data_IF_205169418891
#
_entry.id   IF_205169418891
#
_cell.length_a   1.000
_cell.length_b   1.000
_cell.length_c   1.000
_cell.angle_alpha   90.00
_cell.angle_beta   90.00
_cell.angle_gamma   90.00
#
_symmetry.space_group_name_H-M   'P 1'
#
loop_
_entity.id
_entity.type
_entity.pdbx_description
1 polymer ?
#
# COMPACT_ATOMS: atom_id res chain seq x y z
N UNK A 1 16.34 25.13 -42.59
CA UNK A 1 16.37 24.22 -41.36
C UNK A 1 15.74 22.82 -41.70
N UNK A 2 16.89 21.85 -41.88
CA UNK A 2 16.41 20.15 -41.90
C UNK A 2 15.78 19.74 -40.68
N UNK A 3 14.83 19.43 -40.96
CA UNK A 3 13.91 18.55 -39.90
C UNK A 3 14.07 17.18 -40.17
N UNK A 4 14.88 16.75 -38.58
CA UNK A 4 15.60 15.39 -38.52
C UNK A 4 14.07 14.30 -38.16
N UNK A 5 14.47 13.61 -39.40
CA UNK A 5 13.24 12.26 -38.76
C UNK A 5 13.36 11.65 -37.96
N UNK A 6 12.65 11.08 -37.09
CA UNK A 6 12.85 9.96 -35.48
C UNK A 6 12.55 8.68 -36.85
N UNK A 7 13.68 7.64 -36.11
CA UNK A 7 14.29 6.46 -36.56
C UNK A 7 14.00 5.36 -35.20
N UNK A 8 12.45 4.44 -35.01
CA UNK A 8 12.61 3.44 -34.32
C UNK A 8 11.13 3.00 -34.24
N UNK A 9 10.95 2.34 -35.27
CA UNK A 9 9.89 1.17 -35.31
C UNK A 9 11.51 -0.14 -35.38
N UNK A 10 11.20 -0.81 -34.84
CA UNK A 10 11.34 -2.15 -35.19
C UNK A 10 11.49 -2.98 -34.10
N UNK A 11 10.30 -4.64 -34.85
CA UNK A 11 10.44 -5.84 -33.86
C UNK A 11 9.65 -6.46 -33.03
N UNK A 12 8.78 -6.67 -32.78
CA UNK A 12 8.23 -7.82 -32.43
C UNK A 12 7.23 -8.48 -33.59
N UNK A 13 7.42 -9.23 -34.78
CA UNK A 13 6.29 -10.15 -35.47
C UNK A 13 7.49 -11.33 -35.24
N UNK A 14 6.39 -12.45 -34.97
CA UNK A 14 6.51 -13.89 -35.25
C UNK A 14 6.73 -14.72 -34.03
N UNK A 15 5.38 -15.00 -33.88
CA UNK A 15 4.31 -16.76 -33.33
C UNK A 15 3.61 -17.33 -34.35
N UNK A 16 3.68 -17.78 -35.11
CA UNK A 16 3.12 -18.40 -35.32
C UNK A 16 2.41 -19.56 -34.78
N UNK A 17 1.78 -20.48 -34.51
CA UNK A 17 0.98 -21.97 -34.88
C UNK A 17 -0.43 -22.23 -34.40
N UNK A 18 -1.16 -22.48 -35.41
CA UNK A 18 -1.80 -23.16 -36.24
C UNK A 18 -2.66 -24.17 -35.26
N UNK A 19 -3.88 -24.13 -34.98
CA UNK A 19 -4.81 -25.00 -34.49
C UNK A 19 -6.26 -24.53 -35.74
N UNK A 20 -6.01 -25.13 -36.69
CA UNK A 20 -7.13 -25.42 -37.59
C UNK A 20 -7.66 -26.83 -37.28
N UNK A 21 -9.23 -26.69 -36.88
CA UNK A 21 -9.56 -27.94 -36.22
C UNK A 21 -11.04 -28.33 -36.62
N UNK A 22 -11.53 -28.35 -37.92
CA UNK A 22 -12.63 -29.12 -38.70
C UNK A 22 -14.08 -28.44 -37.90
N UNK A 23 -15.05 -28.16 -38.97
CA UNK A 23 -16.32 -28.14 -38.73
C UNK A 23 -17.53 -29.52 -38.53
N UNK A 24 -18.36 -29.58 -38.87
CA UNK A 24 -19.52 -31.00 -39.06
C UNK A 24 -19.13 -31.87 -38.49
N UNK A 25 -20.27 -31.97 -37.07
CA UNK A 25 -21.16 -33.34 -37.36
C UNK A 25 -22.58 -33.31 -36.89
N UNK A 26 -23.82 -33.22 -37.88
CA UNK A 26 -24.74 -33.62 -37.80
C UNK A 26 -25.23 -34.78 -36.51
N UNK A 27 -26.48 -34.23 -35.58
CA UNK A 27 -27.39 -34.90 -34.97
C UNK A 27 -28.70 -34.41 -34.35
N UNK A 28 -29.79 -34.36 -35.35
CA UNK A 28 -31.20 -33.91 -35.45
C UNK A 28 -31.58 -35.14 -34.70
N UNK A 29 -32.17 -35.01 -33.38
CA UNK A 29 -32.90 -36.27 -32.34
C UNK A 29 -33.40 -35.40 -31.85
N UNK A 30 -34.96 -35.19 -32.48
CA UNK A 30 -35.55 -34.04 -31.41
C UNK A 30 -35.99 -35.29 -30.07
N UNK A 31 -36.43 -34.75 -29.19
CA UNK A 31 -36.67 -35.48 -27.65
C UNK A 31 -38.05 -34.85 -28.10
N UNK A 32 -38.62 -35.97 -27.70
CA UNK A 32 -40.35 -35.94 -27.55
C UNK A 32 -40.57 -34.35 -26.20
N UNK A 33 -41.32 -33.45 -26.59
CA UNK A 33 -41.50 -32.22 -26.08
C UNK A 33 -42.52 -32.69 -24.44
N UNK A 34 -41.85 -33.47 -23.67
CA UNK A 34 -43.10 -33.31 -22.59
C UNK A 34 -43.17 -32.22 -21.81
N UNK A 35 -44.46 -32.40 -21.91
CA UNK A 35 -44.87 -30.71 -21.50
C UNK A 35 -44.86 -30.70 -20.38
N UNK A 36 -44.37 -29.11 -19.95
CA UNK A 36 -43.76 -28.66 -18.98
C UNK A 36 -45.09 -28.73 -17.36
N UNK A 37 -44.55 -29.82 -16.93
CA UNK A 37 -45.96 -29.95 -15.67
C UNK A 37 -45.64 -27.95 -14.56
N UNK A 38 -46.62 -27.53 -14.38
CA UNK A 38 -46.94 -26.57 -14.21
C UNK A 38 -45.99 -26.36 -12.80
N UNK A 39 -45.08 -25.27 -12.82
CA UNK A 39 -43.91 -25.66 -11.76
C UNK A 39 -44.93 -25.61 -9.94
N UNK A 40 -45.07 -26.28 -9.43
CA UNK A 40 -45.47 -26.85 -8.36
C UNK A 40 -44.72 -25.42 -7.32
N UNK A 41 -45.80 -24.43 -7.16
CA UNK A 41 -45.65 -23.79 -5.77
C UNK A 41 -45.16 -23.63 -4.55
N UNK A 42 -43.42 -23.83 -5.20
CA UNK A 42 -42.95 -24.18 -3.97
C UNK A 42 -43.16 -23.48 -2.80
N UNK A 43 -43.77 -23.18 -1.58
CA UNK A 43 -44.16 -22.59 -0.49
C UNK A 43 -42.26 -22.70 0.13
N UNK A 44 -42.33 -21.17 -0.15
CA UNK A 44 -41.04 -20.04 0.18
C UNK A 44 -40.82 -20.35 2.01
N UNK A 45 -40.77 -21.75 2.46
CA UNK A 45 -40.77 -21.72 3.59
C UNK A 45 -40.36 -20.26 4.74
N UNK A 46 -40.72 -19.61 5.22
CA UNK A 46 -39.79 -18.43 5.59
C UNK A 46 -38.76 -18.87 6.34
N UNK A 47 -37.70 -18.39 5.55
CA UNK A 47 -35.99 -18.51 6.70
C UNK A 47 -36.21 -17.97 8.00
N UNK A 48 -35.89 -18.65 8.99
CA UNK A 48 -35.68 -18.14 10.23
C UNK A 48 -33.92 -17.77 10.45
N UNK A 49 -34.19 -16.71 9.64
CA UNK A 49 -32.73 -15.57 10.00
C UNK A 49 -33.13 -15.00 11.05
N UNK A 50 -31.36 -14.56 11.10
CA UNK A 50 -31.21 -13.99 12.88
C UNK A 50 -32.00 -12.94 12.38
N UNK A 51 -32.22 -12.17 13.64
CA UNK A 51 -33.15 -10.49 13.48
C UNK A 51 -31.77 -9.64 13.00
N UNK A 52 -30.38 -9.58 13.67
CA UNK A 52 -29.84 -8.78 13.51
C UNK A 52 -29.29 -8.47 12.26
N UNK A 53 -28.87 -9.97 11.17
CA UNK A 53 -29.02 -10.08 9.86
C UNK A 53 -29.90 -9.70 9.16
N UNK A 54 -31.21 -10.18 9.20
CA UNK A 54 -32.30 -9.20 8.83
C UNK A 54 -32.64 -7.63 8.57
N UNK A 55 -32.40 -7.17 10.06
CA UNK A 55 -32.25 -5.57 10.37
C UNK A 55 -31.09 -5.06 9.12
N UNK A 56 -29.80 -5.80 9.17
CA UNK A 56 -29.01 -5.13 8.41
C UNK A 56 -29.23 -4.92 6.96
N UNK A 57 -30.04 -5.87 6.37
CA UNK A 57 -30.36 -6.40 4.70
C UNK A 57 -31.75 -5.51 4.54
N UNK A 58 -32.64 -5.24 5.97
CA UNK A 58 -33.36 -3.74 5.11
C UNK A 58 -32.92 -2.72 5.41
N UNK A 59 -31.92 -2.54 6.06
CA UNK A 59 -31.28 -0.80 6.55
C UNK A 59 -30.19 -0.26 5.12
N UNK A 60 -29.76 -1.45 4.59
CA UNK A 60 -29.35 -1.04 3.50
C UNK A 60 -30.24 -1.70 1.70
N UNK A 61 -31.28 -2.19 1.67
CA UNK A 61 -31.92 -2.89 0.88
C UNK A 61 -31.31 -4.14 0.15
N UNK A 62 -30.38 -4.57 0.84
CA UNK A 62 -29.81 -5.64 0.42
C UNK A 62 -30.99 -7.21 0.20
N UNK A 63 -30.13 -8.02 -1.36
CA UNK A 63 -31.52 -8.89 -1.23
C UNK A 63 -31.13 -9.92 -0.75
N UNK A 64 -32.46 -11.18 -0.53
CA UNK A 64 -32.50 -12.08 0.37
C UNK A 64 -30.92 -12.62 -0.29
N UNK A 65 -31.04 -13.34 -0.77
CA UNK A 65 -29.78 -14.56 -1.01
C UNK A 65 -28.73 -13.95 -0.60
N UNK A 66 -27.99 -12.74 -0.44
CA UNK A 66 -26.78 -12.46 0.43
C UNK A 66 -26.72 -12.75 1.56
N UNK A 67 -28.05 -12.59 2.28
CA UNK A 67 -28.23 -12.45 3.68
C UNK A 67 -28.13 -13.88 4.12
N UNK A 68 -29.36 -15.00 3.65
CA UNK A 68 -28.85 -16.24 3.51
C UNK A 68 -27.39 -16.51 4.01
N UNK A 69 -26.41 -16.60 3.07
CA UNK A 69 -25.49 -15.94 2.87
C UNK A 69 -24.70 -15.98 3.87
N UNK A 70 -25.16 -14.54 4.10
CA UNK A 70 -24.47 -13.77 5.95
C UNK A 70 -24.79 -14.92 6.88
N UNK A 71 -25.75 -14.82 7.35
CA UNK A 71 -26.26 -15.94 8.02
C UNK A 71 -26.25 -17.48 8.43
N UNK A 72 -25.81 -18.20 7.47
CA UNK A 72 -24.91 -19.30 7.67
C UNK A 72 -23.34 -18.94 7.91
N UNK A 73 -22.82 -17.34 7.34
CA UNK A 73 -21.55 -17.39 8.14
C UNK A 73 -21.48 -17.20 9.85
N UNK A 74 -22.38 -16.04 10.05
CA UNK A 74 -22.25 -15.92 11.27
C UNK A 74 -22.87 -17.11 12.53
N UNK A 75 -23.94 -18.20 12.00
CA UNK A 75 -23.79 -19.15 12.57
C UNK A 75 -22.49 -20.23 12.63
N UNK A 76 -21.69 -20.00 12.09
CA UNK A 76 -20.22 -20.71 11.84
C UNK A 76 -19.50 -19.45 13.02
N UNK A 77 -19.44 -18.22 12.66
CA UNK A 77 -18.99 -17.26 14.15
C UNK A 77 -19.27 -16.85 14.60
N UNK A 78 -20.47 -17.65 15.73
CA UNK A 78 -20.85 -17.23 16.59
C UNK A 78 -20.23 -16.41 17.87
N UNK A 79 -19.07 -16.71 17.96
CA UNK A 79 -18.25 -15.66 18.95
C UNK A 79 -17.80 -14.20 18.43
N UNK A 80 -17.79 -14.12 17.26
CA UNK A 80 -17.57 -13.00 16.72
C UNK A 80 -18.74 -11.94 16.09
N UNK A 81 -20.06 -13.11 16.51
CA UNK A 81 -21.04 -12.11 15.28
C UNK A 81 -21.35 -10.94 15.65
N UNK A 82 -21.37 -10.62 16.85
CA UNK A 82 -21.87 -8.74 16.99
C UNK A 82 -21.04 -7.75 16.88
N UNK A 83 -19.36 -8.55 16.71
CA UNK A 83 -18.53 -7.52 16.65
C UNK A 83 -18.25 -7.80 15.12
N UNK A 84 -18.66 -8.64 14.66
CA UNK A 84 -18.50 -8.61 12.61
C UNK A 84 -19.53 -8.08 12.33
N UNK A 85 -21.09 -7.79 12.45
CA UNK A 85 -22.06 -7.35 12.43
C UNK A 85 -21.66 -5.94 12.68
N UNK A 86 -21.49 -5.61 13.82
CA UNK A 86 -21.23 -3.82 13.71
C UNK A 86 -20.65 -3.29 12.71
N UNK A 87 -19.35 -4.09 12.70
CA UNK A 87 -17.68 -3.52 11.70
C UNK A 87 -18.51 -3.88 10.24
N UNK A 88 -19.51 -4.69 9.67
CA UNK A 88 -20.12 -4.54 8.44
C UNK A 88 -21.36 -3.48 8.34
N UNK A 89 -21.91 -3.13 9.41
CA UNK A 89 -22.66 -1.71 9.25
C UNK A 89 -21.84 -0.34 9.18
N UNK A 90 -20.50 0.17 9.87
CA UNK A 90 -19.68 0.96 9.58
C UNK A 90 -19.37 0.69 8.11
N UNK A 91 -18.96 -0.45 7.63
CA UNK A 91 -18.40 -0.20 6.40
C UNK A 91 -18.88 -0.23 5.19
N UNK A 92 -20.06 -0.55 5.29
CA UNK A 92 -21.42 -0.47 4.40
C UNK A 92 -22.14 1.23 4.40
N UNK A 93 -22.38 1.74 5.70
CA UNK A 93 -22.54 2.80 5.39
C UNK A 93 -21.72 4.09 4.39
N UNK A 94 -20.28 3.80 4.54
CA UNK A 94 -19.48 4.56 3.85
C UNK A 94 -19.83 3.90 2.58
N UNK A 95 -19.68 2.71 2.33
CA UNK A 95 -20.15 2.36 0.40
C UNK A 95 -20.51 2.79 -0.22
N UNK A 96 -20.43 3.23 -1.84
CA UNK A 96 -21.03 3.46 -2.62
C UNK A 96 -21.95 2.21 -2.99
N UNK A 97 -21.87 1.04 -2.92
CA UNK A 97 -22.58 0.29 -3.25
C UNK A 97 -22.12 -0.81 -2.29
N UNK A 98 -23.63 -1.03 -1.27
CA UNK A 98 -23.48 -1.81 -0.27
C UNK A 98 -23.40 -3.31 -0.22
N UNK A 99 -24.17 -3.29 -0.95
CA UNK A 99 -24.82 -5.25 -1.69
C UNK A 99 -23.42 -5.62 -2.41
N UNK A 100 -22.60 -4.80 -3.32
CA UNK A 100 -21.48 -5.01 -3.93
C UNK A 100 -20.11 -5.48 -2.62
N UNK A 101 -20.14 -4.18 -2.08
CA UNK A 101 -19.25 -4.60 -0.45
C UNK A 101 -19.16 -5.47 0.21
N UNK A 102 -20.45 -5.79 0.72
CA UNK A 102 -20.99 -7.28 1.16
C UNK A 102 -20.51 -8.27 0.90
N UNK A 103 -20.41 -8.39 -0.81
CA UNK A 103 -20.33 -9.53 -1.12
C UNK A 103 -18.94 -10.02 -1.08
N UNK A 104 -17.72 -8.93 -1.70
CA UNK A 104 -16.80 -9.17 -1.01
C UNK A 104 -16.10 -9.41 0.29
N UNK A 105 -17.16 -8.60 1.18
CA UNK A 105 -16.34 -9.14 2.97
C UNK A 105 -16.98 -10.39 3.05
N UNK A 106 -17.94 -10.91 2.31
CA UNK A 106 -18.31 -12.23 3.08
C UNK A 106 -17.19 -13.25 2.05
N UNK A 107 -16.73 -13.16 0.76
CA UNK A 107 -15.38 -13.67 0.58
C UNK A 107 -14.44 -13.44 1.58
N UNK A 108 -13.73 -12.19 1.85
CA UNK A 108 -12.85 -12.48 2.90
C UNK A 108 -12.87 -13.02 4.65
N UNK A 109 -15.01 -12.83 4.70
CA UNK A 109 -14.97 -13.61 5.82
C UNK A 109 -14.88 -15.25 5.54
N UNK A 110 -15.12 -15.94 4.46
CA UNK A 110 -15.06 -17.28 4.77
C UNK A 110 -13.47 -17.83 4.53
N UNK A 111 -12.49 -17.17 3.68
CA UNK A 111 -11.09 -17.11 3.76
C UNK A 111 -9.90 -16.87 5.46
N UNK A 112 -11.16 -16.74 6.31
CA UNK A 112 -10.90 -16.24 7.93
C UNK A 112 -10.05 -14.73 7.35
N UNK A 113 -10.14 -14.14 6.84
CA UNK A 113 -9.36 -12.56 6.69
C UNK A 113 -10.21 -11.56 7.37
N UNK A 114 -11.52 -11.73 7.35
CA UNK A 114 -12.34 -10.95 7.89
C UNK A 114 -12.07 -10.06 9.56
N UNK A 115 -11.98 -9.48 10.14
CA UNK A 115 -11.64 -9.04 11.75
C UNK A 115 -12.90 -8.42 11.78
N UNK A 116 -13.92 -8.42 12.78
CA UNK A 116 -14.60 -7.42 13.00
C UNK A 116 -14.05 -6.39 14.12
N UNK A 117 -15.13 -5.74 14.76
CA UNK A 117 -15.25 -4.50 15.97
C UNK A 117 -14.33 -4.87 16.73
N UNK A 118 -12.93 -5.05 16.65
CA UNK A 118 -12.19 -5.67 18.10
C UNK A 118 -12.12 -4.12 18.67
N UNK A 119 -12.13 -4.19 19.94
CA UNK A 119 -11.19 -3.01 21.24
C UNK A 119 -9.77 -3.16 20.69
N UNK A 120 -9.06 -1.71 20.93
CA UNK A 120 -7.56 -1.67 20.65
C UNK A 120 -7.28 -2.59 22.39
N UNK A 121 -5.70 -3.07 21.54
CA UNK A 121 -4.98 -3.05 23.25
C UNK A 121 -4.44 -2.32 23.92
N UNK A 122 -4.00 -2.32 24.70
CA UNK A 122 -2.91 -1.31 25.71
C UNK A 122 -2.00 -0.86 25.41
N UNK A 123 -1.18 -1.69 24.53
CA UNK A 123 -0.19 -2.33 23.51
C UNK A 123 -0.40 -1.06 22.58
N UNK A 124 -1.21 -1.17 21.69
CA UNK A 124 -1.53 -0.93 20.44
C UNK A 124 -2.43 0.55 21.21
N UNK A 125 -3.22 0.93 21.62
CA UNK A 125 -3.09 2.31 22.40
C UNK A 125 -1.91 3.23 22.77
N UNK A 126 -1.00 2.48 23.63
CA UNK A 126 0.48 2.86 23.82
C UNK A 126 1.28 3.45 22.39
N UNK A 127 1.51 2.57 21.55
CA UNK A 127 1.96 2.92 19.90
C UNK A 127 0.94 4.44 19.66
N UNK A 128 -0.35 3.98 19.85
CA UNK A 128 -0.74 4.77 18.67
C UNK A 128 -0.74 6.63 19.54
N UNK A 129 -0.86 6.42 20.69
CA UNK A 129 -0.63 7.47 21.45
C UNK A 129 1.15 8.48 21.35
N UNK A 130 1.76 7.40 21.32
CA UNK A 130 3.31 7.67 21.24
C UNK A 130 3.69 8.13 20.22
N UNK A 131 3.38 7.55 19.20
CA UNK A 131 4.00 7.81 17.92
C UNK A 131 2.25 9.01 16.58
N UNK A 132 1.07 9.24 17.46
CA UNK A 132 0.12 10.17 17.12
C UNK A 132 -0.05 8.99 16.00
N UNK A 133 -0.14 7.58 16.10
CA UNK A 133 -0.97 7.02 14.28
C UNK A 133 -2.26 6.92 14.27
N UNK A 134 -3.04 7.27 13.23
CA UNK A 134 -4.19 7.48 12.53
C UNK A 134 -4.69 6.63 13.03
N UNK A 135 -5.87 6.34 12.72
CA UNK A 135 -7.29 5.48 13.54
C UNK A 135 -6.78 4.49 12.22
N UNK A 136 -7.09 4.50 11.13
CA UNK A 136 -6.95 3.78 10.10
C UNK A 136 -5.43 2.65 10.11
N UNK A 137 -4.50 2.93 11.07
CA UNK A 137 -3.37 2.51 11.55
C UNK A 137 -3.67 1.37 12.71
N UNK A 138 -4.23 2.01 13.59
CA UNK A 138 -4.59 1.68 15.00
C UNK A 138 -5.69 0.26 14.43
N UNK A 139 -6.20 0.45 13.76
CA UNK A 139 -7.53 -0.63 12.86
C UNK A 139 -6.53 -1.55 12.64
N UNK A 140 -5.81 -1.63 11.75
CA UNK A 140 -5.09 -2.19 10.79
C UNK A 140 -3.66 -3.23 12.34
N UNK A 141 -2.77 -2.59 12.86
CA UNK A 141 -2.69 -3.07 14.23
C UNK A 141 -3.36 -3.93 15.01
N UNK A 142 -4.39 -3.36 15.04
CA UNK A 142 -5.75 -4.75 15.77
C UNK A 142 -5.64 -5.98 15.12
N UNK A 143 -5.99 -5.89 14.32
CA UNK A 143 -6.04 -7.07 12.99
C UNK A 143 -4.88 -7.52 12.72
N UNK A 144 -3.63 -7.28 12.57
CA UNK A 144 -2.16 -7.61 13.04
C UNK A 144 -1.90 -8.93 14.11
N UNK A 145 -3.05 -8.43 15.77
CA UNK A 145 -3.04 -8.92 16.76
C UNK A 145 -3.15 -10.22 16.54
N UNK A 146 -4.51 -10.51 15.93
CA UNK A 146 -5.32 -11.24 15.83
C UNK A 146 -5.20 -12.41 15.06
N UNK A 147 -4.30 -11.75 13.80
CA UNK A 147 -3.70 -12.53 12.40
C UNK A 147 -2.70 -13.46 13.35
N UNK A 148 -1.58 -12.85 14.03
CA UNK A 148 -0.44 -13.12 14.28
C UNK A 148 -0.13 -13.09 15.92
N UNK A 149 -0.85 -14.27 16.22
CA UNK A 149 -0.99 -14.25 17.74
C UNK A 149 0.25 -14.86 18.61
N UNK A 150 0.90 -15.75 17.31
CA UNK A 150 2.36 -16.22 18.00
C UNK A 150 3.66 -15.16 17.76
N UNK A 151 3.15 -14.16 17.01
CA UNK A 151 4.83 -13.56 16.86
C UNK A 151 4.67 -11.87 16.33
N UNK A 152 3.18 -11.91 17.33
CA UNK A 152 2.65 -10.83 17.29
C UNK A 152 3.58 -9.36 18.63
N UNK A 153 4.20 -10.09 19.48
CA UNK A 153 5.29 -8.90 20.10
C UNK A 153 6.44 -8.65 19.68
N UNK A 154 6.92 -9.63 18.72
CA UNK A 154 7.97 -9.68 18.24
C UNK A 154 7.89 -8.51 17.09
N UNK A 155 6.27 -8.82 16.17
CA UNK A 155 5.93 -7.83 15.42
C UNK A 155 5.81 -6.45 16.07
N UNK A 156 4.95 -6.01 17.29
CA UNK A 156 5.05 -4.76 17.64
C UNK A 156 6.49 -3.92 17.93
N UNK A 157 7.62 -5.01 18.60
CA UNK A 157 8.69 -4.36 19.31
C UNK A 157 9.72 -3.73 18.48
N UNK A 158 9.72 -4.80 17.02
CA UNK A 158 10.39 -4.20 15.84
C UNK A 158 9.54 -3.49 14.61
N UNK A 159 8.57 -2.85 14.97
CA UNK A 159 7.60 -2.41 14.25
C UNK A 159 7.75 -0.66 14.67
N UNK A 160 8.05 -0.96 16.78
CA UNK A 160 8.57 0.30 17.00
C UNK A 160 9.72 1.15 17.28
N UNK A 161 10.58 0.15 16.89
CA UNK A 161 12.23 0.58 16.81
C UNK A 161 12.31 1.18 15.13
N UNK A 162 10.97 0.90 14.10
CA UNK A 162 11.25 1.32 13.02
C UNK A 162 10.81 2.84 13.24
N UNK A 163 9.36 2.97 13.72
CA UNK A 163 8.33 4.32 13.94
C UNK A 163 9.33 4.87 14.87
N UNK A 164 10.27 4.67 15.55
CA UNK A 164 11.45 5.33 16.19
C UNK A 164 12.59 6.56 14.85
N UNK A 165 12.61 5.55 13.94
CA UNK A 165 13.55 6.45 13.00
C UNK A 165 12.80 7.03 11.69
N UNK A 166 11.12 6.94 11.87
CA UNK A 166 10.71 7.87 10.93
C UNK A 166 10.35 8.86 10.78
N UNK A 167 10.35 10.09 9.99
CA UNK A 167 10.01 11.29 10.13
C UNK A 167 7.98 11.07 9.63
N UNK A 168 7.36 9.89 9.17
CA UNK A 168 6.12 9.91 9.03
C UNK A 168 5.31 8.33 9.51
N UNK A 169 4.83 8.05 10.77
CA UNK A 169 5.09 6.80 11.68
C UNK A 169 4.38 6.08 10.84
N UNK A 170 2.78 7.45 10.65
CA UNK A 170 1.48 6.36 10.25
C UNK A 170 1.65 5.71 9.02
N UNK A 171 2.60 5.94 7.79
CA UNK A 171 2.40 5.63 6.60
C UNK A 171 3.77 4.65 6.72
N UNK A 172 4.76 4.90 7.50
CA UNK A 172 5.54 3.81 7.54
C UNK A 172 5.06 2.42 8.55
N UNK A 173 4.27 2.43 9.30
CA UNK A 173 3.78 1.93 10.14
C UNK A 173 2.32 0.79 9.14
N UNK A 174 1.93 1.60 8.24
CA UNK A 174 0.46 0.97 7.35
C UNK A 174 1.28 0.42 6.35
N UNK A 175 2.33 0.50 5.70
CA UNK A 175 3.30 -0.32 5.23
C UNK A 175 3.72 -1.59 5.52
N UNK A 176 4.74 -1.49 6.57
CA UNK A 176 4.90 -2.59 7.12
C UNK A 176 4.08 -3.68 7.58
N UNK A 177 2.89 -2.93 8.00
CA UNK A 177 1.72 -3.52 8.57
C UNK A 177 1.29 -4.88 7.59
N UNK A 178 0.73 -3.94 6.20
CA UNK A 178 0.16 -4.54 5.05
C UNK A 178 0.63 -5.28 4.36
N UNK A 179 2.65 -5.30 4.61
CA UNK A 179 3.72 -6.46 4.22
C UNK A 179 3.36 -7.67 5.05
N UNK A 180 3.46 -7.14 6.27
CA UNK A 180 3.28 -8.62 6.89
C UNK A 180 1.60 -9.48 7.05
N UNK A 181 0.40 -8.59 6.79
CA UNK A 181 -0.92 -9.21 6.57
C UNK A 181 -0.70 -9.95 5.17
N UNK A 182 -0.40 -9.34 4.17
CA UNK A 182 -0.31 -9.95 2.67
C UNK A 182 0.88 -11.23 2.61
N UNK A 183 1.61 -11.36 3.61
CA UNK A 183 2.09 -12.45 3.63
C UNK A 183 3.79 -12.42 3.00
N UNK A 184 4.16 -10.90 2.46
CA UNK A 184 4.86 -10.93 1.49
C UNK A 184 6.09 -10.80 2.14
N UNK A 185 6.23 -9.73 3.66
CA UNK A 185 6.98 -10.24 4.57
C UNK A 185 6.77 -11.26 5.94
N UNK A 186 7.69 -12.15 5.98
CA UNK A 186 6.99 -13.04 6.89
C UNK A 186 8.05 -12.18 8.04
N UNK A 187 9.00 -11.36 8.75
CA UNK A 187 9.30 -10.84 9.88
C UNK A 187 10.02 -9.39 9.23
N UNK A 188 9.29 -8.12 10.06
CA UNK A 188 9.90 -7.47 9.88
C UNK A 188 11.30 -6.67 10.11
N UNK A 189 12.30 -6.60 9.09
CA UNK A 189 13.89 -6.38 9.29
C UNK A 189 14.22 -5.75 10.42
N UNK A 190 15.02 -6.22 10.86
CA UNK A 190 15.90 -5.59 12.08
C UNK A 190 16.28 -4.28 11.73
N UNK A 191 15.98 -3.59 12.65
CA UNK A 191 16.60 -1.71 12.60
C UNK A 191 17.74 -1.68 13.81
N UNK A 192 18.18 -2.99 14.92
CA UNK A 192 18.83 -2.35 16.11
C UNK A 192 20.38 -1.45 15.86
N UNK A 193 20.68 -1.99 14.90
CA UNK A 193 21.90 -1.50 14.74
C UNK A 193 21.68 -0.30 14.11
N UNK A 194 21.44 -0.08 12.99
CA UNK A 194 20.49 1.17 12.11
C UNK A 194 20.65 2.30 13.67
N UNK A 195 19.63 1.77 14.73
CA UNK A 195 19.61 2.32 16.01
C UNK A 195 20.57 3.05 16.37
N UNK A 196 21.45 2.09 17.12
CA UNK A 196 22.62 2.22 17.54
C UNK A 196 23.05 3.26 17.41
N UNK A 197 23.70 3.43 15.83
CA UNK A 197 23.85 4.54 15.29
C UNK A 197 23.47 5.90 14.69
N UNK A 198 22.20 5.72 14.94
CA UNK A 198 21.78 6.90 14.58
C UNK A 198 21.25 7.87 16.26
N UNK A 199 21.48 6.98 17.10
CA UNK A 199 21.86 7.62 18.46
C UNK A 199 23.64 8.32 18.99
N UNK A 200 24.48 7.00 18.66
CA UNK A 200 26.15 7.28 18.27
C UNK A 200 26.19 8.65 17.84
N UNK A 201 25.60 8.87 16.65
CA UNK A 201 25.97 10.15 15.73
C UNK A 201 24.73 11.05 16.19
N UNK A 202 24.07 10.85 17.29
CA UNK A 202 23.05 12.24 17.04
C UNK A 202 22.52 12.51 15.78
N UNK A 203 22.19 11.65 14.93
CA UNK A 203 21.76 12.05 13.49
C UNK A 203 20.20 12.67 13.48
N UNK A 204 20.18 13.80 12.76
CA UNK A 204 19.02 14.29 12.54
C UNK A 204 17.48 13.54 11.96
N UNK A 205 16.70 14.13 12.13
CA UNK A 205 15.35 12.87 11.68
C UNK A 205 15.21 12.75 10.24
N UNK A 206 15.85 13.43 9.43
CA UNK A 206 16.26 12.72 7.65
C UNK A 206 17.45 12.14 7.82
N UNK A 207 18.18 11.87 8.14
CA UNK A 207 19.46 10.83 8.55
C UNK A 207 18.48 9.69 8.72
N UNK A 208 18.19 9.94 10.21
CA UNK A 208 17.47 8.41 10.70
C UNK A 208 16.81 8.25 9.76
N UNK A 209 15.95 8.62 8.75
CA UNK A 209 15.04 7.83 7.96
C UNK A 209 15.55 7.14 6.80
N UNK A 210 16.72 7.65 6.38
CA UNK A 210 17.25 6.94 5.21
C UNK A 210 18.16 6.11 5.74
N UNK A 211 18.53 6.18 7.45
CA UNK A 211 19.14 4.82 7.58
C UNK A 211 18.02 4.14 7.86
N UNK A 212 16.93 4.25 8.27
CA UNK A 212 15.79 3.09 8.37
C UNK A 212 16.04 2.29 6.60
N UNK A 213 15.74 3.36 5.92
CA UNK A 213 15.48 3.08 4.17
C UNK A 213 16.75 1.94 3.93
N UNK A 214 18.27 2.36 4.14
CA UNK A 214 19.29 1.98 3.46
C UNK A 214 18.74 0.46 4.54
N UNK A 215 18.01 0.06 5.58
CA UNK A 215 18.68 -0.90 6.56
C UNK A 215 17.05 -1.76 6.28
N UNK A 216 16.36 -1.38 5.17
CA UNK A 216 14.84 -2.06 4.94
C UNK A 216 15.98 -2.73 3.35
N UNK A 217 16.22 -2.21 2.34
CA UNK A 217 16.69 -2.09 1.15
C UNK A 217 18.05 -3.37 1.13
N UNK A 218 18.81 -3.32 2.50
CA UNK A 218 19.57 -4.15 2.07
C UNK A 218 19.30 -5.01 3.20
N UNK A 219 18.59 -5.95 3.57
CA UNK A 219 18.35 -6.50 4.53
C UNK A 219 19.45 -7.89 5.10
N UNK A 220 20.06 -8.56 3.82
CA UNK A 220 20.76 -9.26 3.98
C UNK A 220 21.93 -9.16 4.38
N UNK A 221 22.44 -8.06 4.05
CA UNK A 221 23.64 -7.30 4.62
C UNK A 221 24.08 -5.73 5.08
N UNK A 222 22.98 -6.31 6.03
CA UNK A 222 22.59 -5.00 6.91
C UNK A 222 23.83 -4.64 8.10
N UNK A 223 24.46 -5.66 8.47
CA UNK A 223 25.31 -5.53 9.74
C UNK A 223 26.87 -4.62 8.89
N UNK A 224 27.42 -5.46 7.53
CA UNK A 224 28.48 -4.78 6.63
C UNK A 224 28.12 -3.70 6.36
N UNK A 225 27.18 -3.29 6.17
CA UNK A 225 26.56 -1.86 5.98
C UNK A 225 26.60 -0.58 6.87
N UNK A 226 26.24 -1.43 7.90
CA UNK A 226 26.07 -0.46 9.85
C UNK A 226 27.51 -0.07 9.92
N UNK A 227 28.16 -1.41 9.72
CA UNK A 227 29.51 -1.18 10.11
C UNK A 227 30.36 -0.43 9.12
N UNK A 228 30.47 0.09 7.45
CA UNK A 228 31.04 0.78 6.45
C UNK A 228 30.65 1.85 6.83
N UNK A 229 28.95 2.36 7.16
CA UNK A 229 28.84 3.61 7.54
C UNK A 229 29.29 3.89 8.68
N UNK A 230 29.62 3.33 9.80
CA UNK A 230 30.12 3.54 11.21
C UNK A 230 31.07 4.20 10.79
N UNK A 231 32.31 3.58 9.96
CA UNK A 231 33.79 3.89 10.05
C UNK A 231 33.39 5.26 8.64
N UNK A 232 32.65 5.57 8.02
CA UNK A 232 32.65 6.61 6.99
C UNK A 232 32.20 7.94 8.00
N UNK A 233 31.06 7.60 9.16
CA UNK A 233 30.43 8.79 9.90
C UNK A 233 31.33 9.28 10.82
N UNK A 234 32.59 8.26 11.47
CA UNK A 234 33.90 8.27 12.23
C UNK A 234 34.70 9.81 11.96
N UNK A 235 34.80 9.24 10.24
CA UNK A 235 35.46 10.41 9.61
C UNK A 235 35.16 11.48 9.37
N UNK A 236 33.75 12.01 9.74
CA UNK A 236 33.25 12.88 9.11
C UNK A 236 32.81 14.23 9.98
N UNK A 237 33.51 15.77 9.73
CA UNK A 237 32.79 16.38 10.53
C UNK A 237 31.23 16.89 10.49
N UNK A 238 30.90 15.93 9.50
CA UNK A 238 29.02 16.25 9.21
C UNK A 238 28.55 14.60 9.48
N UNK A 239 28.11 14.08 10.36
CA UNK A 239 27.90 13.06 10.08
C UNK A 239 26.76 12.72 9.08
N UNK A 240 25.47 13.71 9.36
CA UNK A 240 24.40 13.45 9.03
C UNK A 240 24.26 13.70 7.42
N UNK A 241 25.00 15.11 7.17
CA UNK A 241 25.13 15.48 5.35
C UNK A 241 26.05 14.28 4.89
N UNK A 242 27.17 13.76 5.26
CA UNK A 242 27.70 12.22 5.06
C UNK A 242 26.44 11.02 4.77
N UNK A 243 25.65 10.92 5.70
CA UNK A 243 24.47 9.76 5.67
C UNK A 243 23.66 10.04 4.14
N UNK A 244 23.39 10.98 4.12
CA UNK A 244 22.56 11.48 3.37
C UNK A 244 22.88 11.65 1.57
N UNK A 245 23.92 11.76 1.63
CA UNK A 245 24.99 11.89 0.59
C UNK A 245 24.92 10.41 0.12
N UNK A 246 25.32 9.32 1.13
CA UNK A 246 25.94 7.97 0.61
C UNK A 246 24.60 6.83 0.54
N UNK A 247 22.70 7.84 0.96
CA UNK A 247 21.84 7.08 1.17
C UNK A 247 21.58 6.55 0.04
N UNK A 248 21.32 7.25 -1.29
CA UNK A 248 21.01 6.70 -2.86
C UNK A 248 22.21 5.68 -3.23
N UNK A 249 23.68 5.79 -2.89
CA UNK A 249 24.59 4.43 -3.94
C UNK A 249 24.27 3.70 -2.94
N UNK A 250 24.29 3.43 -1.67
CA UNK A 250 23.62 2.04 -0.98
C UNK A 250 22.65 1.50 -1.22
N UNK A 251 21.32 2.21 -1.04
CA UNK A 251 19.92 1.85 -1.34
C UNK A 251 20.09 1.55 -2.90
N UNK A 252 20.92 1.63 -4.24
CA UNK A 252 20.84 1.17 -5.18
C UNK A 252 21.95 0.11 -5.43
N UNK A 253 22.10 -0.63 -4.18
CA UNK A 253 23.08 -1.73 -4.22
C UNK A 253 24.61 -1.70 -4.85
N UNK A 254 24.93 -0.26 -4.93
CA UNK A 254 26.40 0.04 -5.12
C UNK A 254 26.95 0.08 -4.02
N UNK A 255 27.77 -1.52 -4.05
CA UNK A 255 29.28 -1.58 -3.11
C UNK A 255 30.25 -0.39 -3.96
N UNK A 256 30.66 0.14 -2.16
CA UNK A 256 31.54 1.05 -2.89
C UNK A 256 32.46 0.55 -3.12
N UNK A 257 33.42 0.81 -4.46
CA UNK A 257 34.76 0.40 -4.53
C UNK A 257 35.60 0.79 -3.35
N UNK A 258 36.29 -0.02 -2.53
CA UNK A 258 36.95 0.17 -1.58
C UNK A 258 38.45 1.56 -2.17
N UNK A 259 38.69 2.24 -1.22
CA UNK A 259 39.38 2.87 -1.89
C UNK A 259 40.77 2.90 -2.66
N UNK A 260 40.96 1.63 -1.68
CA UNK A 260 42.71 1.03 -2.36
C UNK A 260 42.67 0.48 -3.38
N UNK A 261 41.15 0.38 -4.40
CA UNK A 261 41.14 -0.15 -5.58
C UNK A 261 40.99 1.26 -6.40
N UNK A 262 41.53 1.99 -6.30
CA UNK A 262 41.66 3.33 -6.73
C UNK A 262 43.01 3.90 -7.37
N UNK A 263 43.99 3.07 -7.16
CA UNK A 263 45.65 3.47 -7.80
C UNK A 263 45.72 2.77 -8.22
N UNK A 264 45.37 2.27 -8.81
CA UNK A 264 45.78 0.70 -10.43
C UNK A 264 45.35 1.90 -11.92
N UNK A 265 46.33 2.89 -12.55
CA UNK A 265 46.42 3.05 -13.78
C UNK A 265 45.16 3.39 -14.20
N UNK A 266 45.11 4.67 -14.73
CA UNK A 266 44.23 5.29 -16.32
C UNK A 266 44.97 6.59 -16.38
N UNK A 267 46.20 6.75 -16.29
CA UNK A 267 47.31 7.84 -16.64
C UNK A 267 47.75 7.50 -17.94
N UNK A 268 46.58 7.46 -19.14
CA UNK A 268 46.43 7.62 -20.33
C UNK A 268 46.02 8.42 -21.08
N UNK A 269 46.12 9.81 -21.49
CA UNK A 269 46.14 10.37 -22.81
C UNK A 269 44.52 10.64 -23.07
N UNK A 270 44.36 11.93 -23.00
CA UNK A 270 43.58 12.49 -24.28
C UNK A 270 43.39 13.80 -24.67
N UNK A 271 44.98 14.66 -24.99
CA UNK A 271 45.33 15.66 -25.39
C UNK A 271 43.88 15.66 -25.95
N UNK A 272 43.46 17.02 -26.06
CA UNK A 272 42.07 17.20 -27.07
C UNK A 272 42.29 19.25 -26.62
N UNK A 273 42.63 19.15 -28.14
CA UNK A 273 42.74 20.55 -28.37
C UNK A 273 42.10 21.82 -27.97
N UNK A 274 42.13 22.79 -27.73
CA UNK A 274 41.84 24.49 -27.55
C UNK A 274 40.92 24.78 -28.76
N UNK A 275 40.00 24.60 -28.81
CA UNK A 275 39.55 24.78 -30.07
C UNK A 275 37.95 25.16 -30.35
N UNK A 276 38.01 26.62 -30.60
CA UNK A 276 36.67 27.60 -30.86
C UNK A 276 35.78 27.46 -30.29
N UNK A 277 35.73 28.46 -29.25
CA UNK A 277 34.25 28.93 -28.69
C UNK A 277 33.59 29.94 -29.95
N UNK A 278 32.33 29.40 -30.61
CA UNK A 278 31.41 30.24 -31.26
C UNK A 278 31.09 31.23 -30.41
N UNK A 279 30.90 32.68 -30.57
CA UNK A 279 29.77 33.79 -30.21
C UNK A 279 28.60 33.16 -30.91
N UNK A 280 27.62 33.77 -29.69
CA UNK A 280 25.73 34.07 -30.18
C UNK A 280 25.54 32.60 -29.75
N UNK A 281 23.91 32.73 -29.05
CA UNK A 281 23.19 34.23 -28.87
C UNK A 281 22.30 33.90 -27.86
N UNK A 282 22.46 35.01 -27.08
CA UNK A 282 21.51 35.75 -25.91
C UNK A 282 20.07 35.32 -26.39
N UNK A 283 19.19 33.98 -25.75
CA UNK A 283 18.29 33.74 -25.51
C UNK A 283 17.24 34.29 -25.15
N UNK A 284 16.22 34.93 -25.06
CA UNK A 284 15.01 35.33 -24.32
C UNK A 284 15.21 34.87 -22.93
N UNK A 285 15.26 35.75 -22.03
CA UNK A 285 14.59 35.24 -20.42
C UNK A 285 13.01 35.02 -21.04
N UNK A 286 12.33 33.36 -20.79
CA UNK A 286 11.75 33.28 -20.63
C UNK A 286 10.80 33.37 -19.40
N UNK A 287 11.02 34.48 -18.41
CA UNK A 287 10.36 34.93 -17.28
C UNK A 287 9.28 33.52 -17.17
N UNK A 288 9.30 32.08 -16.54
CA UNK A 288 8.61 31.60 -15.86
C UNK A 288 7.95 32.36 -15.10
N UNK A 289 7.22 33.07 -14.60
CA UNK A 289 6.54 33.80 -13.71
C UNK A 289 5.22 32.79 -13.09
N UNK A 290 6.18 31.28 -12.51
CA UNK A 290 4.88 30.23 -12.04
C UNK A 290 4.06 31.53 -11.49
N UNK A 291 3.05 31.80 -11.74
CA UNK A 291 1.97 32.33 -10.98
C UNK A 291 1.39 31.87 -9.85
N UNK A 292 1.77 32.31 -8.48
CA UNK A 292 1.20 31.36 -7.54
C UNK A 292 -0.17 32.27 -7.53
N UNK A 293 -0.84 33.12 -8.12
CA UNK A 293 -2.02 33.05 -8.11
C UNK A 293 -2.97 31.96 -8.81
N UNK A 294 -2.55 31.73 -9.59
CA UNK A 294 -3.19 30.17 -10.27
C UNK A 294 -3.60 28.95 -9.56
N UNK A 295 -2.61 28.63 -8.16
CA UNK A 295 -3.08 27.59 -7.83
C UNK A 295 -3.56 28.10 -6.05
N UNK A 296 -3.55 29.26 -5.68
CA UNK A 296 -4.89 29.60 -4.51
C UNK A 296 -6.26 29.84 -5.60
N UNK A 297 -6.44 30.15 -6.52
CA UNK A 297 -7.95 30.45 -7.57
C UNK A 297 -8.19 28.60 -7.43
N UNK A 298 -7.08 27.81 -7.43
CA UNK A 298 -7.98 26.21 -7.38
C UNK A 298 -8.46 25.71 -6.44
N UNK A 299 -7.51 26.03 -5.31
CA UNK A 299 -7.81 25.89 -3.82
C UNK A 299 -8.97 26.33 -3.58
N UNK A 300 -9.16 28.10 -3.53
CA UNK A 300 -10.85 28.24 -3.08
C UNK A 300 -12.04 28.00 -3.90
N UNK A 301 -11.88 27.52 -5.41
CA UNK A 301 -13.02 26.37 -6.27
C UNK A 301 -13.10 25.56 -5.37
N UNK A 302 -12.30 24.73 -4.73
CA UNK A 302 -12.82 23.23 -4.26
C UNK A 302 -13.05 23.49 -2.55
N UNK A 303 -13.25 24.61 -2.25
CA UNK A 303 -13.98 25.07 -0.82
C UNK A 303 -15.25 25.50 -0.84
N UNK A 304 -15.50 26.11 -1.85
CA UNK A 304 -16.96 26.35 -2.59
C UNK A 304 -17.90 25.42 -2.27
N UNK A 305 -17.34 24.49 -3.37
CA UNK A 305 -17.93 23.07 -3.62
C UNK A 305 -18.14 22.05 -2.08
N UNK A 306 -17.12 22.38 -1.57
CA UNK A 306 -17.04 21.40 -0.06
C UNK A 306 -18.55 22.44 0.98
N UNK A 307 -18.61 23.78 0.61
CA UNK A 307 -19.57 24.27 1.96
C UNK A 307 -20.92 24.15 0.99
N UNK A 308 -21.18 23.67 -0.39
CA UNK A 308 -22.48 23.79 -0.70
C UNK A 308 -23.15 22.40 -0.54
N UNK A 309 -22.25 21.48 -0.34
CA UNK A 309 -22.66 20.11 0.13
C UNK A 309 -23.23 19.87 1.70
N UNK A 310 -22.82 20.60 2.35
CA UNK A 310 -23.22 20.79 3.46
C UNK A 310 -24.46 21.75 4.33
N UNK A 311 -24.90 22.44 3.66
CA UNK A 311 -26.27 23.01 3.57
C UNK A 311 -27.39 22.97 3.08
N UNK A 312 -27.08 21.53 2.48
CA UNK A 312 -28.56 20.87 2.44
C UNK A 312 -29.05 19.94 3.73
N UNK A 313 -28.10 19.41 4.86
CA UNK A 313 -28.59 18.91 6.55
C UNK A 313 -29.09 19.46 7.18
N UNK A 314 -29.38 20.53 6.86
CA UNK A 314 -29.80 21.54 7.87
C UNK A 314 -31.13 21.69 7.76
N UNK A 315 -32.34 21.72 7.05
CA UNK A 315 -33.67 21.88 6.74
C UNK A 315 -34.57 20.66 6.81
N UNK A 316 -34.09 19.85 7.33
CA UNK A 316 -34.90 18.88 7.52
C UNK A 316 -34.74 18.64 9.13
N UNK A 317 -35.52 19.22 10.32
CA UNK A 317 -35.47 18.65 11.75
C UNK A 317 -36.70 19.72 11.72
#
# INVERSE_FOLDING_TARGET
MPMMPNPMMMMMAGAMAAAQGSPTNRSSSSPQRSEPEPPSKREDKPWDMDADVRKLGDHFNIEDRWLVRLDELMRRRRETKEQDLAKLYEVLEQARSPTGLLVAKLGEMECGQFVGKVKPDRNIERLATRYNLDTRVVSRLTELRVRRKRTQQEDFNRLEQHLSLCKRPSATATLLIGKLLEGELKQIPDVTSAKALAQRFKLDKDAKSKLREIAEKRADDVDEVMAHLEKTLLMSHQPSATLCKLAKTLMDGGKKKSADEKYVGNSDTDERSPEERPRSRSAPRSECSTDSSSIRRRRAALERRSRSRCACYIANL
#
